data_IF_690752823537
#
_entry.id   IF_690752823537
#
_cell.length_a   1.000
_cell.length_b   1.000
_cell.length_c   1.000
_cell.angle_alpha   90.00
_cell.angle_beta   90.00
_cell.angle_gamma   90.00
#
_symmetry.space_group_name_H-M   'P 1'
#
loop_
_entity.id
_entity.type
_entity.pdbx_description
1 polymer ?
#
# COMPACT_ATOMS: atom_id res chain seq x y z
N UNK A 1 -84.17 -29.34 41.61
CA UNK A 1 -83.72 -30.86 41.84
C UNK A 1 -82.48 -31.27 40.92
N UNK A 2 -81.16 -30.68 41.22
CA UNK A 2 -80.06 -31.67 41.83
C UNK A 2 -80.50 -33.56 41.52
N UNK A 3 -79.65 -34.35 40.82
CA UNK A 3 -78.15 -34.09 41.02
C UNK A 3 -77.41 -34.69 39.39
N UNK A 4 -76.04 -35.06 39.43
CA UNK A 4 -74.76 -35.40 39.60
C UNK A 4 -74.69 -36.55 39.16
N UNK A 5 -73.38 -36.82 38.48
CA UNK A 5 -73.03 -37.80 37.70
C UNK A 5 -73.01 -37.65 36.17
N UNK A 6 -71.42 -37.76 35.52
CA UNK A 6 -70.27 -38.47 35.68
C UNK A 6 -69.18 -37.74 35.16
N UNK A 7 -68.19 -37.55 35.10
CA UNK A 7 -66.93 -37.22 34.00
C UNK A 7 -66.40 -38.17 33.00
N UNK A 8 -66.70 -37.80 32.15
CA UNK A 8 -65.47 -38.81 31.06
C UNK A 8 -64.45 -37.88 30.21
N UNK A 9 -63.03 -37.93 30.69
CA UNK A 9 -62.31 -36.98 29.81
C UNK A 9 -61.54 -37.76 28.80
N UNK A 10 -61.60 -37.03 27.33
CA UNK A 10 -60.80 -37.72 26.11
C UNK A 10 -59.77 -37.75 26.56
N UNK A 11 -58.81 -39.09 26.72
CA UNK A 11 -57.85 -39.19 26.60
C UNK A 11 -57.08 -39.30 25.00
N UNK A 12 -56.22 -38.02 24.82
CA UNK A 12 -55.26 -37.97 24.03
C UNK A 12 -54.25 -39.18 23.86
N UNK A 13 -54.32 -40.19 23.20
CA UNK A 13 -53.01 -41.31 23.55
C UNK A 13 -51.85 -40.86 22.99
N UNK A 14 -50.97 -40.61 23.26
CA UNK A 14 -49.80 -39.61 22.77
C UNK A 14 -48.73 -41.32 22.54
N UNK A 15 -48.47 -41.52 21.54
CA UNK A 15 -47.38 -42.32 20.84
C UNK A 15 -46.15 -42.28 20.79
N UNK A 16 -45.46 -43.27 21.54
CA UNK A 16 -44.18 -42.90 21.86
C UNK A 16 -43.39 -42.72 20.43
N UNK A 17 -42.35 -41.64 20.56
CA UNK A 17 -41.34 -41.11 19.33
C UNK A 17 -40.44 -42.51 19.04
N UNK A 18 -40.33 -43.03 18.06
CA UNK A 18 -39.72 -44.54 17.99
C UNK A 18 -37.84 -43.87 18.01
N UNK A 19 -36.70 -44.49 18.38
CA UNK A 19 -35.61 -44.24 18.29
C UNK A 19 -35.39 -44.13 16.95
N UNK A 20 -34.14 -43.65 16.73
CA UNK A 20 -33.40 -43.15 15.64
C UNK A 20 -32.75 -44.81 15.14
N UNK A 21 -33.38 -45.21 14.07
CA UNK A 21 -32.48 -47.01 13.57
C UNK A 21 -31.30 -46.27 13.06
N UNK A 22 -29.98 -47.04 13.67
CA UNK A 22 -28.77 -47.25 13.06
C UNK A 22 -28.96 -47.63 11.85
N UNK A 23 -27.98 -47.04 10.64
CA UNK A 23 -27.87 -47.62 9.18
C UNK A 23 -26.80 -48.52 9.39
N UNK A 24 -26.56 -49.84 8.71
CA UNK A 24 -26.40 -50.81 8.87
C UNK A 24 -24.90 -50.60 7.61
N UNK A 25 -23.71 -50.01 8.38
CA UNK A 25 -22.62 -49.94 7.67
C UNK A 25 -22.03 -51.23 7.01
N UNK A 26 -22.71 -51.39 5.68
CA UNK A 26 -22.23 -52.66 4.40
C UNK A 26 -22.82 -52.58 3.44
N UNK A 27 -21.87 -52.68 2.13
CA UNK A 27 -22.26 -52.47 0.88
C UNK A 27 -22.35 -51.25 0.37
N UNK A 28 -21.38 -50.49 -0.03
CA UNK A 28 -21.71 -50.04 -1.65
C UNK A 28 -19.77 -49.87 -1.76
N UNK A 29 -19.20 -51.03 -1.83
CA UNK A 29 -18.09 -51.26 -2.12
C UNK A 29 -18.41 -52.10 -3.67
N UNK A 30 -18.56 -50.79 -4.79
CA UNK A 30 -17.68 -51.49 -6.27
C UNK A 30 -18.43 -49.65 -7.16
N UNK A 31 -17.34 -49.30 -7.69
CA UNK A 31 -16.92 -49.29 -9.26
C UNK A 31 -17.59 -47.53 -9.56
N UNK A 32 -16.71 -46.65 -9.19
CA UNK A 32 -16.49 -45.55 -10.05
C UNK A 32 -15.20 -45.41 -10.30
N UNK A 33 -14.29 -46.02 -10.64
CA UNK A 33 -12.91 -46.37 -11.24
C UNK A 33 -12.98 -46.70 -12.83
N UNK A 34 -13.17 -45.50 -14.10
CA UNK A 34 -13.14 -45.86 -15.38
C UNK A 34 -13.18 -44.92 -16.11
N UNK A 35 -12.58 -43.57 -15.91
CA UNK A 35 -12.55 -42.14 -17.10
C UNK A 35 -11.25 -43.13 -17.56
N UNK A 36 -11.24 -42.91 -18.78
CA UNK A 36 -9.48 -42.93 -19.74
C UNK A 36 -8.61 -42.48 -19.47
N UNK A 37 -7.76 -43.12 -18.13
CA UNK A 37 -6.54 -41.67 -18.04
C UNK A 37 -5.59 -42.06 -18.50
N UNK A 38 -5.77 -42.15 -19.91
CA UNK A 38 -4.27 -41.97 -21.17
C UNK A 38 -5.03 -40.49 -21.76
N UNK A 39 -5.89 -39.95 -21.78
CA UNK A 39 -5.86 -38.55 -22.59
C UNK A 39 -5.84 -37.28 -21.86
N UNK A 40 -5.31 -37.34 -20.50
CA UNK A 40 -5.06 -36.24 -19.85
C UNK A 40 -3.34 -36.40 -19.34
N UNK A 41 -2.50 -36.80 -19.85
CA UNK A 41 -0.99 -37.50 -19.89
C UNK A 41 -1.00 -37.37 -21.35
N UNK A 42 -1.61 -37.26 -22.14
CA UNK A 42 -1.00 -37.06 -23.44
C UNK A 42 -1.22 -35.33 -23.79
N UNK A 43 -2.26 -34.58 -23.27
CA UNK A 43 -2.61 -33.46 -23.63
C UNK A 43 -1.63 -32.41 -22.74
N UNK A 44 -1.20 -33.35 -21.29
CA UNK A 44 -0.33 -32.44 -21.08
C UNK A 44 1.09 -32.33 -21.30
N UNK A 45 1.26 -33.59 -21.76
CA UNK A 45 2.54 -33.58 -22.94
C UNK A 45 2.77 -32.95 -23.81
N UNK A 46 2.24 -32.73 -24.50
CA UNK A 46 1.50 -32.64 -26.25
C UNK A 46 1.71 -30.35 -25.21
N UNK A 47 1.19 -30.16 -24.63
CA UNK A 47 1.01 -29.02 -23.74
C UNK A 47 2.67 -28.04 -23.71
N UNK A 48 2.88 -29.51 -22.82
CA UNK A 48 4.59 -28.89 -22.72
C UNK A 48 5.54 -28.93 -23.58
N UNK A 49 5.29 -29.86 -24.69
CA UNK A 49 6.01 -30.06 -25.79
C UNK A 49 6.31 -28.58 -26.76
N UNK A 50 4.86 -28.15 -27.11
CA UNK A 50 4.46 -26.71 -27.37
C UNK A 50 5.40 -25.85 -27.05
N UNK A 51 5.19 -25.83 -25.62
CA UNK A 51 5.63 -24.57 -24.50
C UNK A 51 7.61 -24.82 -24.79
N UNK A 52 8.30 -26.24 -24.60
CA UNK A 52 9.72 -26.06 -25.20
C UNK A 52 9.80 -25.33 -26.25
N UNK A 53 9.21 -25.88 -27.63
CA UNK A 53 9.27 -25.10 -28.63
C UNK A 53 8.89 -23.55 -28.87
N UNK A 54 8.48 -23.40 -28.12
CA UNK A 54 8.55 -21.76 -27.83
C UNK A 54 9.28 -21.45 -27.34
N UNK A 55 9.57 -22.01 -25.96
CA UNK A 55 11.15 -21.32 -25.47
C UNK A 55 12.47 -21.34 -26.39
N UNK A 56 12.21 -22.52 -27.13
CA UNK A 56 13.55 -23.14 -28.30
C UNK A 56 13.72 -21.67 -29.29
N UNK A 57 12.36 -21.33 -29.91
CA UNK A 57 12.58 -20.28 -30.69
C UNK A 57 12.79 -18.58 -30.03
N UNK A 58 12.28 -18.47 -29.12
CA UNK A 58 12.69 -17.43 -27.98
C UNK A 58 13.80 -17.11 -28.10
N UNK A 59 14.40 -18.49 -27.57
CA UNK A 59 16.07 -18.75 -27.47
C UNK A 59 17.33 -18.31 -28.88
N UNK A 60 16.35 -18.69 -29.64
CA UNK A 60 16.98 -18.88 -31.09
C UNK A 60 16.63 -17.60 -31.61
N UNK A 61 15.24 -16.60 -31.11
CA UNK A 61 15.19 -15.30 -31.56
C UNK A 61 15.69 -14.79 -30.72
N UNK A 62 16.11 -14.62 -29.57
CA UNK A 62 17.41 -13.75 -28.77
C UNK A 62 18.64 -13.56 -28.90
N UNK A 63 18.94 -14.35 -30.41
CA UNK A 63 20.64 -14.49 -30.54
C UNK A 63 21.67 -14.88 -29.70
N UNK A 64 21.13 -15.79 -28.71
CA UNK A 64 21.94 -17.11 -28.52
C UNK A 64 23.55 -16.11 -27.92
N UNK A 65 23.17 -15.08 -26.99
CA UNK A 65 24.92 -14.40 -26.82
C UNK A 65 24.38 -14.67 -25.21
N UNK A 66 25.15 -15.31 -24.75
CA UNK A 66 25.53 -16.17 -23.25
C UNK A 66 27.28 -15.41 -23.15
N UNK A 67 27.65 -14.79 -22.06
CA UNK A 67 28.72 -14.14 -21.21
C UNK A 67 29.84 -13.22 -22.66
N UNK A 68 30.32 -12.42 -21.96
CA UNK A 68 31.82 -12.37 -21.32
C UNK A 68 32.12 -11.53 -20.73
N UNK A 69 33.12 -11.60 -19.55
CA UNK A 69 33.80 -10.55 -18.91
C UNK A 69 34.60 -10.22 -19.64
N UNK A 70 35.14 -8.50 -19.69
CA UNK A 70 36.42 -8.10 -20.18
C UNK A 70 37.05 -7.59 -19.20
N UNK A 71 38.69 -7.66 -18.49
CA UNK A 71 39.33 -6.65 -17.96
C UNK A 71 40.06 -6.08 -18.85
N UNK A 72 40.58 -4.67 -18.14
CA UNK A 72 41.46 -3.96 -18.33
C UNK A 72 41.48 -3.16 -19.81
N UNK A 73 41.91 -1.71 -19.42
CA UNK A 73 42.24 -0.43 -20.58
C UNK A 73 42.48 0.58 -19.63
N UNK A 74 43.79 0.97 -19.18
CA UNK A 74 44.16 1.35 -18.24
C UNK A 74 44.71 2.96 -19.36
N UNK A 75 44.30 3.97 -18.96
CA UNK A 75 45.07 5.24 -18.91
C UNK A 75 45.07 6.30 -20.27
N UNK A 76 45.00 7.53 -19.91
CA UNK A 76 45.83 8.77 -19.77
C UNK A 76 45.19 9.69 -20.58
N UNK A 77 44.38 11.61 -20.42
CA UNK A 77 45.24 12.15 -20.37
C UNK A 77 44.96 13.45 -19.04
N UNK A 78 45.82 13.99 -18.63
CA UNK A 78 44.98 15.01 -17.59
C UNK A 78 44.64 16.62 -18.01
N UNK A 79 44.73 17.05 -17.00
CA UNK A 79 44.48 19.11 -17.14
C UNK A 79 43.04 19.02 -17.08
N UNK A 80 42.36 20.26 -15.96
CA UNK A 80 42.62 21.03 -15.30
C UNK A 80 41.97 20.98 -13.91
N UNK A 81 42.42 21.13 -12.90
CA UNK A 81 41.61 22.03 -11.97
C UNK A 81 41.22 23.46 -12.43
N UNK A 82 39.94 23.76 -11.85
CA UNK A 82 39.82 25.55 -11.99
C UNK A 82 39.10 25.67 -10.48
N UNK A 83 39.60 25.67 -9.66
CA UNK A 83 39.28 26.19 -8.08
C UNK A 83 38.85 27.47 -8.75
N UNK A 84 37.89 27.75 -8.46
CA UNK A 84 37.69 29.62 -8.59
C UNK A 84 37.89 30.60 -7.25
N UNK A 85 39.78 30.94 -7.53
CA UNK A 85 40.32 31.89 -6.12
C UNK A 85 39.37 33.11 -6.85
N UNK A 86 38.22 33.71 -5.12
CA UNK A 86 38.03 34.41 -5.24
C UNK A 86 38.51 35.35 -4.38
N UNK A 87 39.78 36.55 -5.15
CA UNK A 87 40.51 36.97 -4.19
C UNK A 87 39.79 38.48 -4.18
N UNK A 88 39.29 38.74 -2.51
CA UNK A 88 38.61 40.29 -2.25
C UNK A 88 39.58 40.91 -1.34
N UNK A 89 40.68 41.74 -1.84
CA UNK A 89 41.45 42.49 -1.25
C UNK A 89 40.31 43.47 -0.86
N UNK A 90 39.52 44.44 0.53
CA UNK A 90 40.77 45.06 1.22
C UNK A 90 39.43 45.58 2.41
N UNK A 91 40.06 46.63 3.21
CA UNK A 91 40.81 46.58 4.61
C UNK A 91 39.86 46.50 6.10
N UNK A 92 40.95 45.97 7.12
CA UNK A 92 40.24 46.60 8.39
C UNK A 92 39.70 46.33 9.32
N UNK A 93 39.90 45.74 10.27
CA UNK A 93 39.11 45.55 11.46
C UNK A 93 39.33 44.27 12.33
N UNK A 94 39.64 44.65 13.75
CA UNK A 94 40.45 43.43 14.64
C UNK A 94 39.38 42.85 15.48
N UNK A 95 39.66 41.61 16.10
CA UNK A 95 38.44 41.58 16.88
C UNK A 95 38.37 39.65 17.36
N UNK A 96 39.34 39.15 18.07
CA UNK A 96 39.62 37.72 18.13
C UNK A 96 38.24 37.00 18.14
N UNK A 97 38.60 35.66 18.00
CA UNK A 97 38.44 34.48 18.56
C UNK A 97 38.30 33.03 18.22
N UNK A 98 39.70 31.71 18.62
CA UNK A 98 39.46 30.85 18.04
C UNK A 98 37.83 30.07 18.48
N UNK A 99 37.62 29.29 17.42
CA UNK A 99 36.59 28.16 17.92
C UNK A 99 37.24 26.89 16.43
N UNK A 100 36.91 25.74 17.15
CA UNK A 100 37.62 25.32 15.87
C UNK A 100 35.89 24.55 15.02
N UNK A 101 36.27 24.56 13.82
CA UNK A 101 35.65 23.78 12.78
C UNK A 101 35.10 22.40 12.86
N UNK A 102 34.31 21.76 12.89
CA UNK A 102 33.46 20.50 11.79
C UNK A 102 32.21 21.22 11.10
N UNK A 103 32.23 21.72 10.28
CA UNK A 103 31.81 21.74 8.75
C UNK A 103 29.95 20.99 8.62
N UNK A 104 29.40 22.01 8.43
CA UNK A 104 29.18 22.36 7.02
C UNK A 104 28.45 21.41 6.20
N UNK A 105 26.79 21.63 6.08
CA UNK A 105 25.56 21.31 4.85
C UNK A 105 24.42 22.10 6.06
N UNK A 106 24.56 23.20 5.91
CA UNK A 106 23.15 23.92 5.91
C UNK A 106 22.55 25.30 5.49
N UNK A 107 23.25 25.05 4.08
CA UNK A 107 23.61 26.33 3.43
C UNK A 107 23.00 26.17 2.27
N UNK A 108 21.64 25.45 1.95
CA UNK A 108 20.91 25.11 0.85
C UNK A 108 19.49 25.15 1.25
N UNK A 109 18.36 26.32 1.17
CA UNK A 109 17.12 26.44 1.59
C UNK A 109 17.24 27.40 3.28
N UNK A 110 16.99 28.55 2.27
CA UNK A 110 16.61 29.49 3.15
C UNK A 110 15.03 29.71 2.80
N UNK A 111 14.46 28.95 3.34
CA UNK A 111 12.75 28.70 2.95
C UNK A 111 12.78 29.39 4.09
N UNK A 112 11.88 30.80 4.09
CA UNK A 112 11.80 31.85 5.25
C UNK A 112 10.39 31.40 5.94
N UNK A 113 10.19 30.15 6.20
CA UNK A 113 8.94 30.05 7.21
C UNK A 113 8.78 28.08 7.57
N UNK A 114 10.30 27.60 7.64
CA UNK A 114 10.59 26.31 8.01
C UNK A 114 10.13 26.49 9.28
N UNK A 115 10.08 25.94 10.35
CA UNK A 115 10.37 25.27 11.82
C UNK A 115 11.63 24.66 11.40
N UNK A 116 12.63 24.71 12.08
CA UNK A 116 14.19 23.93 12.53
C UNK A 116 13.24 22.78 11.56
N UNK A 117 14.34 22.03 10.94
CA UNK A 117 14.03 20.34 10.08
C UNK A 117 13.96 19.47 11.45
N UNK A 118 13.37 18.32 11.69
CA UNK A 118 13.70 17.60 12.69
C UNK A 118 14.93 16.76 13.04
N UNK A 119 15.40 16.63 13.73
CA UNK A 119 16.74 15.68 13.71
C UNK A 119 17.28 14.86 13.05
N UNK A 120 15.64 13.87 12.66
CA UNK A 120 15.91 13.01 11.52
C UNK A 120 15.57 13.44 10.12
N UNK A 121 15.74 14.80 9.91
CA UNK A 121 15.98 14.92 8.69
C UNK A 121 16.83 14.47 7.95
N UNK A 122 18.20 14.37 7.92
CA UNK A 122 19.26 14.25 7.60
C UNK A 122 19.36 12.66 7.28
N UNK A 123 18.40 12.32 7.39
CA UNK A 123 18.08 10.47 7.12
C UNK A 123 17.43 10.43 5.82
N UNK A 124 16.86 12.12 5.56
CA UNK A 124 15.55 11.65 3.97
C UNK A 124 16.49 11.76 2.60
N UNK A 125 16.75 11.48 1.90
CA UNK A 125 18.01 11.90 0.85
C UNK A 125 17.22 13.25 0.26
N UNK A 126 18.85 13.33 -0.08
CA UNK A 126 18.69 15.02 -0.83
C UNK A 126 17.37 15.49 -1.56
N UNK A 127 17.41 14.26 -2.87
CA UNK A 127 16.24 13.83 -3.66
C UNK A 127 14.95 14.34 -3.32
N UNK A 128 14.83 13.47 -1.99
CA UNK A 128 13.28 13.31 -1.23
C UNK A 128 13.04 14.48 -0.73
N UNK A 129 13.79 15.13 0.28
CA UNK A 129 13.49 15.90 1.13
C UNK A 129 12.98 17.12 0.40
N UNK A 130 13.09 18.03 -0.43
CA UNK A 130 12.08 19.21 -1.26
C UNK A 130 10.64 18.56 -0.86
N UNK A 131 10.68 17.49 -1.79
CA UNK A 131 9.06 16.81 -1.81
C UNK A 131 8.17 16.76 -0.60
N UNK A 132 8.92 15.81 -0.04
CA UNK A 132 8.64 15.75 1.56
C UNK A 132 8.36 16.87 2.28
N UNK A 133 8.64 17.89 2.29
CA UNK A 133 8.71 19.47 3.16
C UNK A 133 7.60 19.53 2.43
N UNK A 134 7.52 19.82 0.97
CA UNK A 134 6.06 20.47 0.55
C UNK A 134 5.10 19.77 0.47
N UNK A 135 5.06 18.39 0.95
CA UNK A 135 3.74 18.34 0.65
C UNK A 135 2.96 17.59 1.70
N UNK A 136 3.57 18.28 3.16
CA UNK A 136 3.25 17.74 4.33
C UNK A 136 3.95 17.09 5.33
N UNK A 137 5.10 16.88 4.72
CA UNK A 137 6.06 16.03 5.61
C UNK A 137 5.94 14.70 6.79
N UNK A 138 6.27 14.94 7.76
CA UNK A 138 6.05 13.73 8.96
C UNK A 138 4.54 13.43 8.68
N UNK A 139 3.64 14.32 8.67
CA UNK A 139 2.03 14.23 9.39
C UNK A 139 1.53 13.53 7.82
N UNK A 140 2.00 13.99 6.43
CA UNK A 140 1.88 12.70 5.41
C UNK A 140 2.40 11.18 5.08
N UNK A 141 3.94 11.55 5.04
CA UNK A 141 4.86 10.76 4.54
C UNK A 141 5.27 9.72 6.05
N UNK A 142 4.89 10.32 7.00
CA UNK A 142 5.77 9.67 8.21
C UNK A 142 7.81 10.14 8.62
N UNK A 143 8.06 9.53 9.22
CA UNK A 143 9.16 9.18 9.66
C UNK A 143 10.64 8.19 8.49
N UNK A 144 11.26 9.13 8.22
CA UNK A 144 12.23 7.67 7.04
C UNK A 144 12.37 6.34 8.38
N UNK A 145 12.27 5.63 7.34
CA UNK A 145 12.72 4.42 7.76
C UNK A 145 13.55 3.09 6.58
N UNK A 146 14.08 2.02 7.64
CA UNK A 146 14.33 2.08 9.19
C UNK A 146 15.51 3.07 8.92
N UNK A 147 16.13 3.40 10.30
CA UNK A 147 16.99 4.13 10.95
C UNK A 147 18.02 3.55 11.34
N UNK A 148 19.75 3.96 10.57
CA UNK A 148 19.30 4.80 9.37
C UNK A 148 18.89 4.40 8.04
N UNK A 149 18.50 5.29 7.91
CA UNK A 149 17.61 5.11 6.10
C UNK A 149 18.23 5.02 4.61
N UNK A 150 18.25 3.98 4.19
CA UNK A 150 18.96 3.33 2.88
C UNK A 150 18.23 3.80 1.69
N UNK A 151 18.73 5.12 1.32
CA UNK A 151 18.31 5.24 -0.83
C UNK A 151 18.60 3.76 -1.57
N UNK A 152 17.38 3.07 -1.55
CA UNK A 152 17.29 2.07 -2.55
C UNK A 152 16.80 2.18 -3.98
N UNK A 153 17.83 1.35 -4.55
CA UNK A 153 17.43 1.44 -6.12
C UNK A 153 16.91 0.10 -6.55
N UNK A 154 16.12 0.17 -7.55
CA UNK A 154 15.46 -0.90 -8.07
C UNK A 154 15.01 -0.45 -9.65
N UNK A 155 15.90 -1.02 -10.94
CA UNK A 155 15.38 -1.29 -11.99
C UNK A 155 15.71 0.61 -12.41
N UNK A 156 16.77 1.03 -11.84
CA UNK A 156 17.16 1.93 -12.19
C UNK A 156 16.45 3.08 -11.26
N UNK A 157 15.19 3.23 -10.65
CA UNK A 157 14.39 3.85 -9.62
C UNK A 157 15.04 4.12 -8.42
N UNK A 158 15.41 5.02 -7.80
CA UNK A 158 15.66 5.34 -6.08
C UNK A 158 14.31 5.26 -5.85
N UNK A 159 14.54 4.55 -4.44
CA UNK A 159 13.49 5.00 -3.62
C UNK A 159 13.40 5.03 -1.86
N UNK A 160 12.75 5.69 -0.92
CA UNK A 160 13.39 5.24 0.10
C UNK A 160 11.83 5.86 1.07
N UNK A 161 12.26 4.61 2.02
CA UNK A 161 10.58 4.12 2.84
C UNK A 161 10.84 5.11 3.81
N UNK A 162 9.02 5.06 4.05
CA UNK A 162 8.50 6.16 5.34
C UNK A 162 7.78 5.57 5.56
N UNK A 163 7.18 6.15 7.07
CA UNK A 163 5.93 5.39 8.16
C UNK A 163 5.08 4.70 7.31
N UNK A 164 5.09 6.15 6.59
CA UNK A 164 3.12 5.78 5.64
C UNK A 164 3.06 5.92 4.15
N UNK A 165 4.33 5.83 3.73
CA UNK A 165 4.50 6.11 2.58
C UNK A 165 6.02 4.92 1.86
N UNK A 166 6.14 5.51 0.56
CA UNK A 166 7.57 5.10 -0.20
C UNK A 166 7.45 5.72 -1.12
N UNK A 167 8.59 6.96 -1.40
CA UNK A 167 8.92 7.75 -2.81
C UNK A 167 9.87 7.19 -3.41
N UNK A 168 9.36 7.54 -4.71
CA UNK A 168 10.20 6.71 -5.68
C UNK A 168 10.67 8.35 -6.64
N UNK A 169 11.99 7.65 -7.22
CA UNK A 169 12.04 9.05 -8.75
C UNK A 169 11.82 8.28 -9.92
N UNK A 170 11.19 9.26 -10.51
CA UNK A 170 10.99 8.99 -11.92
C UNK A 170 11.78 9.59 -12.65
N UNK A 171 13.06 9.24 -13.15
CA UNK A 171 14.20 9.82 -14.13
C UNK A 171 13.58 10.28 -15.62
N UNK A 172 12.54 9.62 -16.03
CA UNK A 172 11.53 9.63 -17.57
C UNK A 172 10.97 11.04 -17.44
N UNK A 173 10.30 11.54 -15.62
CA UNK A 173 9.30 12.89 -15.75
C UNK A 173 10.12 13.73 -15.15
N UNK A 174 11.76 14.15 -15.45
CA UNK A 174 12.62 14.71 -14.79
C UNK A 174 12.28 16.57 -14.85
N UNK A 175 11.28 16.77 -15.88
CA UNK A 175 10.76 17.49 -16.40
C UNK A 175 9.88 18.13 -16.05
N UNK A 176 9.24 17.36 -15.34
CA UNK A 176 7.81 17.25 -14.35
C UNK A 176 7.09 17.80 -13.20
N UNK A 177 6.73 17.85 -12.33
CA UNK A 177 5.99 17.62 -11.44
C UNK A 177 6.14 16.34 -10.55
N UNK A 178 6.17 15.46 -11.72
CA UNK A 178 5.93 13.81 -11.47
C UNK A 178 7.26 12.88 -10.97
N UNK A 179 8.34 13.94 -11.11
CA UNK A 179 9.66 13.06 -10.90
C UNK A 179 9.80 12.70 -9.52
N UNK A 180 8.98 12.91 -9.21
CA UNK A 180 8.90 12.18 -7.61
C UNK A 180 7.33 12.27 -7.23
N UNK A 181 7.03 10.72 -6.96
CA UNK A 181 5.34 10.38 -6.81
C UNK A 181 5.96 9.05 -5.88
N UNK A 182 4.74 8.93 -4.69
CA UNK A 182 4.33 8.10 -4.11
C UNK A 182 4.34 6.83 -4.72
N UNK A 183 4.71 5.70 -4.09
CA UNK A 183 4.81 4.22 -4.32
C UNK A 183 3.19 4.13 -4.30
N UNK A 184 2.39 3.08 -5.00
CA UNK A 184 1.06 2.41 -4.44
C UNK A 184 1.08 1.13 -3.45
N UNK A 185 1.20 2.00 -2.65
CA UNK A 185 1.67 0.73 -1.21
C UNK A 185 0.38 0.30 -1.16
N UNK A 186 -0.57 1.02 -1.36
CA UNK A 186 -1.96 0.94 -0.51
C UNK A 186 -2.63 -0.31 -1.60
N UNK A 187 -2.09 -0.27 -2.71
CA UNK A 187 -2.74 -1.68 -3.62
C UNK A 187 -1.79 -2.42 -2.74
N UNK A 188 -0.79 -2.35 -3.16
CA UNK A 188 0.77 -3.32 -2.54
C UNK A 188 0.09 -4.30 -1.41
N UNK A 189 0.11 -3.53 -0.20
CA UNK A 189 -0.96 -4.18 0.84
C UNK A 189 -2.12 -4.47 0.83
N UNK A 190 -2.99 -4.26 0.16
CA UNK A 190 -4.17 -5.01 -0.25
C UNK A 190 -4.08 -5.65 -1.24
N UNK A 191 -3.26 -6.44 -1.89
CA UNK A 191 -2.52 -7.50 -2.85
C UNK A 191 -3.68 -8.82 -2.53
N UNK A 192 -4.45 -9.07 -3.26
CA UNK A 192 -5.03 -10.42 -3.07
C UNK A 192 -6.61 -10.16 -2.04
N UNK A 193 -6.65 -8.77 -2.00
CA UNK A 193 -8.21 -8.58 -1.00
C UNK A 193 -8.88 -7.77 -2.53
N UNK A 194 -9.77 -8.60 -2.18
CA UNK A 194 -11.31 -8.09 -3.55
C UNK A 194 -12.12 -7.33 -2.41
N UNK A 195 -12.04 -5.71 -2.80
CA UNK A 195 -13.57 -4.80 -2.28
C UNK A 195 -14.44 -4.74 -3.15
N UNK A 196 -15.94 -4.70 -2.53
CA UNK A 196 -17.16 -4.58 -2.84
C UNK A 196 -17.15 -3.28 -3.66
N UNK A 197 -17.06 -2.95 -5.06
CA UNK A 197 -17.41 -2.25 -6.06
C UNK A 197 -18.65 -1.81 -5.92
N UNK A 198 -18.94 0.03 -5.90
CA UNK A 198 -20.23 0.75 -5.88
C UNK A 198 -20.91 0.85 -7.03
N UNK A 199 -22.26 0.69 -7.15
CA UNK A 199 -23.39 1.39 -7.91
C UNK A 199 -22.87 2.56 -8.64
N UNK A 200 -22.98 2.94 -9.97
CA UNK A 200 -22.86 4.36 -10.37
C UNK A 200 -23.77 5.20 -9.48
N UNK A 201 -23.08 6.37 -9.03
CA UNK A 201 -23.73 7.78 -8.15
C UNK A 201 -23.71 8.96 -8.89
N UNK A 202 -24.10 10.32 -9.12
CA UNK A 202 -23.39 11.09 -10.07
C UNK A 202 -23.08 11.90 -8.91
N UNK A 203 -21.70 12.52 -9.14
CA UNK A 203 -20.99 13.21 -8.22
C UNK A 203 -21.65 15.24 -7.89
N UNK A 204 -21.52 14.78 -6.40
CA UNK A 204 -21.86 16.18 -5.83
C UNK A 204 -21.30 16.64 -4.64
N UNK A 205 -20.95 17.82 -3.87
CA UNK A 205 -20.79 18.40 -2.73
C UNK A 205 -20.57 17.57 -1.81
N UNK A 206 -19.59 16.96 -1.69
CA UNK A 206 -19.21 16.25 -0.33
C UNK A 206 -19.23 14.82 -0.81
N UNK A 207 -19.69 14.33 -1.94
CA UNK A 207 -19.76 13.12 -2.65
C UNK A 207 -19.18 13.10 -3.55
N UNK A 208 -17.92 12.22 -4.24
CA UNK A 208 -17.32 11.67 -5.34
C UNK A 208 -17.06 9.79 -5.47
N UNK A 209 -17.48 9.77 -6.85
CA UNK A 209 -17.49 8.22 -7.62
C UNK A 209 -16.12 8.24 -8.41
N UNK A 210 -15.38 7.39 -8.20
CA UNK A 210 -14.69 7.25 -9.14
C UNK A 210 -14.85 6.16 -10.27
N UNK A 211 -15.00 6.28 -11.31
CA UNK A 211 -15.14 5.29 -12.70
C UNK A 211 -14.49 4.30 -12.60
N UNK A 212 -12.72 5.03 -12.84
CA UNK A 212 -11.84 3.28 -12.70
C UNK A 212 -11.83 2.91 -11.74
N UNK A 213 -12.00 3.06 -10.53
CA UNK A 213 -11.96 2.09 -9.23
C UNK A 213 -13.28 1.48 -8.73
N UNK A 214 -14.52 1.91 -9.24
CA UNK A 214 -15.69 2.22 -9.20
C UNK A 214 -16.02 2.42 -7.40
N UNK A 215 -15.15 3.35 -6.94
CA UNK A 215 -15.28 3.66 -5.17
C UNK A 215 -15.78 4.80 -5.46
N UNK A 216 -16.54 4.73 -3.94
CA UNK A 216 -16.83 6.44 -3.22
C UNK A 216 -16.41 7.23 -2.58
N UNK A 217 -16.26 8.18 -2.44
CA UNK A 217 -15.06 9.27 -1.67
C UNK A 217 -16.03 10.48 -0.65
N UNK A 218 -16.27 10.50 0.55
CA UNK A 218 -17.19 10.99 0.83
C UNK A 218 -16.32 11.96 2.74
N UNK A 219 -16.92 12.47 3.12
CA UNK A 219 -16.79 12.87 4.38
C UNK A 219 -15.38 13.46 5.15
N UNK A 220 -15.35 13.26 5.89
CA UNK A 220 -13.37 13.70 6.36
C UNK A 220 -12.74 13.34 5.59
N UNK A 221 -12.68 12.13 4.85
CA UNK A 221 -12.00 11.27 4.03
C UNK A 221 -12.00 12.16 2.70
N UNK A 222 -12.75 12.74 2.06
CA UNK A 222 -13.03 13.39 1.02
C UNK A 222 -12.17 14.69 1.71
N UNK A 223 -12.37 15.41 2.38
CA UNK A 223 -12.31 16.99 2.74
C UNK A 223 -10.93 16.67 2.96
N UNK A 224 -9.90 15.41 3.62
CA UNK A 224 -8.55 15.40 3.56
C UNK A 224 -7.99 15.11 2.58
N UNK A 225 -8.33 14.39 1.26
CA UNK A 225 -7.53 13.83 0.40
C UNK A 225 -8.27 15.01 -0.17
N UNK A 226 -8.66 15.87 -0.58
CA UNK A 226 -8.73 17.64 -1.40
C UNK A 226 -8.15 18.25 -0.88
N UNK A 227 -7.20 18.35 0.38
CA UNK A 227 -7.01 19.68 0.97
C UNK A 227 -4.93 19.03 0.98
N UNK A 228 -4.75 18.02 0.98
CA UNK A 228 -3.74 16.87 1.19
C UNK A 228 -2.81 16.79 -0.04
N UNK A 229 -3.45 16.77 -1.48
CA UNK A 229 -3.03 16.92 -2.56
C UNK A 229 -3.73 15.83 -3.79
N UNK A 230 -4.83 15.06 -3.16
CA UNK A 230 -5.51 14.33 -3.55
C UNK A 230 -5.12 12.78 -4.26
N UNK A 231 -5.08 13.20 -5.71
CA UNK A 231 -4.66 11.79 -6.52
C UNK A 231 -3.35 11.99 -6.98
N UNK A 232 -2.84 13.03 -6.77
CA UNK A 232 -0.77 13.14 -7.03
C UNK A 232 -0.45 12.39 -5.77
N UNK A 233 -1.00 12.63 -4.65
CA UNK A 233 -0.43 12.49 -2.78
C UNK A 233 -0.93 10.86 -2.97
N UNK A 234 -2.11 10.74 -2.93
CA UNK A 234 -2.75 9.35 -2.98
C UNK A 234 -3.24 8.51 -3.74
N UNK A 235 -3.65 9.20 -4.97
CA UNK A 235 -3.91 8.24 -5.65
C UNK A 235 -5.46 8.03 -5.75
N UNK A 236 -6.17 7.29 -6.53
CA UNK A 236 -7.82 7.05 -6.53
C UNK A 236 -7.97 6.12 -5.08
N UNK A 237 -9.25 5.91 -4.84
CA UNK A 237 -10.01 5.73 -3.84
C UNK A 237 -10.32 3.76 -4.61
N UNK A 238 -9.37 2.69 -3.77
CA UNK A 238 -9.44 1.37 -3.94
C UNK A 238 -10.24 0.91 -3.43
N UNK A 239 -11.38 1.35 -2.22
CA UNK A 239 -12.48 0.67 -1.43
C UNK A 239 -13.24 1.69 -0.81
N UNK A 240 -14.31 1.26 -0.18
CA UNK A 240 -15.34 2.31 0.17
C UNK A 240 -14.94 2.61 1.76
N UNK A 241 -15.52 3.19 2.64
CA UNK A 241 -15.35 3.30 4.05
C UNK A 241 -15.54 1.99 4.77
N UNK A 242 -14.22 1.19 5.35
CA UNK A 242 -14.79 0.13 5.87
C UNK A 242 -14.42 -0.24 7.30
N UNK A 243 -15.19 -1.13 8.12
CA UNK A 243 -14.90 -0.84 9.74
C UNK A 243 -13.93 -1.86 10.17
N UNK A 244 -11.99 -1.70 10.34
CA UNK A 244 -11.38 -2.18 10.28
C UNK A 244 -10.43 -2.41 12.00
N UNK A 245 -10.32 -3.65 12.65
CA UNK A 245 -9.78 -3.58 13.68
C UNK A 245 -7.99 -3.08 13.38
N UNK A 246 -7.38 -1.97 13.96
CA UNK A 246 -6.14 -1.42 13.65
C UNK A 246 -5.35 -2.13 14.46
N UNK A 247 -3.84 -2.77 14.16
CA UNK A 247 -3.21 -3.24 15.13
C UNK A 247 -2.74 -2.57 16.33
N UNK A 248 -2.25 -1.55 15.78
CA UNK A 248 -1.63 -0.38 16.72
C UNK A 248 -2.53 -0.33 18.40
N UNK A 249 -4.23 -0.36 18.25
CA UNK A 249 -4.28 -0.20 19.53
C UNK A 249 -5.55 -1.04 19.84
N UNK A 250 -5.93 -2.27 18.83
CA UNK A 250 -6.77 -3.25 18.62
C UNK A 250 -8.42 -3.26 18.91
N UNK A 251 -8.57 -2.02 18.16
CA UNK A 251 -9.84 -1.14 18.32
C UNK A 251 -10.52 -1.25 16.99
N UNK A 252 -11.24 -1.04 17.01
CA UNK A 252 -11.92 -0.58 15.65
C UNK A 252 -12.33 0.69 14.97
N UNK A 253 -11.80 1.17 13.73
CA UNK A 253 -11.36 2.14 13.42
C UNK A 253 -12.12 2.62 12.08
N UNK A 254 -12.70 3.37 11.38
CA UNK A 254 -13.24 3.48 10.14
C UNK A 254 -12.05 3.85 9.39
N UNK A 255 -11.96 3.22 8.00
CA UNK A 255 -10.27 3.35 7.13
C UNK A 255 -11.10 3.05 6.14
N UNK A 256 -10.00 3.88 5.00
CA UNK A 256 -10.40 3.80 3.49
C UNK A 256 -8.84 3.62 2.84
N UNK A 257 -9.10 2.33 1.76
CA UNK A 257 -7.75 2.53 0.86
C UNK A 257 -7.88 3.18 -0.10
N UNK A 258 -6.78 3.54 -0.23
CA UNK A 258 -6.04 4.22 -1.38
C UNK A 258 -5.28 3.65 -2.19
N UNK A 259 -5.11 4.29 -3.92
CA UNK A 259 -4.02 3.53 -4.69
C UNK A 259 -2.69 3.70 -3.51
N UNK A 260 -2.25 4.19 -2.79
CA UNK A 260 -0.96 4.99 -2.19
C UNK A 260 -0.96 5.15 -1.16
N UNK A 261 -2.13 5.10 -0.06
CA UNK A 261 -2.35 5.19 1.37
C UNK A 261 -3.48 4.30 1.39
N UNK A 262 -3.55 4.62 3.31
CA UNK A 262 -4.53 4.11 3.78
C UNK A 262 -5.13 5.38 5.23
N UNK A 263 -6.42 5.88 4.85
CA UNK A 263 -7.17 6.78 6.06
C UNK A 263 -7.67 5.98 6.99
N UNK A 264 -7.58 6.89 8.24
CA UNK A 264 -7.89 6.16 9.23
C UNK A 264 -9.13 7.53 9.85
N UNK A 265 -9.91 6.81 10.71
CA UNK A 265 -10.54 8.30 11.14
C UNK A 265 -10.24 7.77 12.54
N UNK A 266 -10.18 8.98 13.36
CA UNK A 266 -9.75 8.68 14.90
C UNK A 266 -10.31 9.73 15.58
N UNK A 267 -11.46 9.78 15.23
CA UNK A 267 -12.49 10.62 15.92
C UNK A 267 -12.44 11.68 17.44
N UNK A 268 -11.68 10.79 18.11
CA UNK A 268 -11.17 11.45 19.64
C UNK A 268 -9.92 12.57 19.25
N UNK A 269 -9.40 13.05 17.99
CA UNK A 269 -8.50 13.35 17.91
C UNK A 269 -9.13 14.88 16.83
N UNK A 270 -9.94 15.62 17.62
CA UNK A 270 -10.60 16.55 16.95
C UNK A 270 -9.34 17.71 15.75
N UNK A 271 -8.36 17.66 16.22
CA UNK A 271 -7.84 18.94 15.23
C UNK A 271 -6.95 17.50 14.14
N UNK A 272 -6.90 16.54 13.82
CA UNK A 272 -6.34 15.57 13.13
C UNK A 272 -7.65 14.33 13.23
N UNK A 273 -8.94 14.40 12.74
CA UNK A 273 -9.69 13.43 12.39
C UNK A 273 -9.09 12.52 11.69
N UNK A 274 -8.31 12.86 10.53
CA UNK A 274 -8.04 11.81 9.25
C UNK A 274 -6.17 11.66 9.52
N UNK A 275 -6.15 10.33 9.68
CA UNK A 275 -4.45 9.70 9.58
C UNK A 275 -4.19 9.32 8.62
N UNK A 276 -2.75 9.25 8.31
CA UNK A 276 -2.07 7.95 7.66
C UNK A 276 -1.96 7.04 8.14
N UNK A 277 -2.39 6.12 7.76
CA UNK A 277 -1.62 4.19 8.45
C UNK A 277 -0.79 4.21 7.71
N UNK A 278 0.21 2.84 8.67
CA UNK A 278 1.93 2.68 8.79
C UNK A 278 1.90 1.52 7.87
N UNK A 279 1.76 2.26 6.63
CA UNK A 279 1.54 1.23 5.22
C UNK A 279 3.15 1.05 4.98
N UNK A 280 3.90 1.90 5.12
CA UNK A 280 5.16 2.11 4.28
C UNK A 280 5.87 0.89 5.37
N UNK A 281 5.93 1.28 6.66
CA UNK A 281 5.74 0.50 7.98
C UNK A 281 5.95 -1.26 7.58
N UNK A 282 4.30 -1.51 7.54
CA UNK A 282 4.13 -2.30 7.59
C UNK A 282 4.61 -3.41 6.37
N UNK A 283 4.45 -2.70 5.09
CA UNK A 283 5.00 -3.09 4.25
C UNK A 283 6.83 -4.01 3.87
N UNK A 284 7.69 -2.76 4.45
CA UNK A 284 9.10 -2.95 4.96
C UNK A 284 9.65 -4.28 5.96
N UNK A 285 8.22 -4.18 6.82
CA UNK A 285 8.02 -5.30 7.98
C UNK A 285 7.51 -6.76 7.32
N UNK A 286 6.72 -6.51 6.53
CA UNK A 286 6.75 -7.78 5.84
C UNK A 286 5.46 -8.15 7.04
N UNK A 287 4.74 -7.41 7.30
CA UNK A 287 3.68 -7.20 8.46
C UNK A 287 2.45 -8.07 8.05
N UNK A 288 1.86 -8.43 9.24
CA UNK A 288 0.61 -9.68 8.87
C UNK A 288 -0.41 -8.34 8.37
N UNK A 289 -1.04 -8.61 7.04
CA UNK A 289 -2.17 -7.39 6.83
C UNK A 289 -3.44 -7.67 8.25
N UNK A 290 -3.96 -6.79 7.94
CA UNK A 290 -4.95 -6.80 9.42
C UNK A 290 -6.45 -7.73 8.74
N UNK A 291 -7.11 -8.31 9.62
CA UNK A 291 -8.18 -8.84 9.32
C UNK A 291 -9.00 -8.36 8.86
N UNK A 292 -9.87 -8.52 7.34
CA UNK A 292 -10.80 -8.14 6.81
C UNK A 292 -12.03 -8.77 6.68
N UNK A 293 -12.45 -9.72 7.16
CA UNK A 293 -13.34 -10.79 7.78
C UNK A 293 -14.73 -10.07 7.54
N UNK A 294 -15.66 -10.48 7.20
CA UNK A 294 -16.66 -10.00 6.30
C UNK A 294 -16.73 -8.20 6.63
N UNK A 295 -16.49 -7.97 5.68
CA UNK A 295 -16.50 -6.66 5.01
C UNK A 295 -18.24 -6.54 5.03
N UNK A 296 -17.96 -5.36 5.54
CA UNK A 296 -19.60 -4.68 5.87
C UNK A 296 -18.80 -3.19 5.08
N UNK A 297 -19.20 -2.91 3.84
CA UNK A 297 -18.49 -1.74 3.28
C UNK A 297 -19.71 -0.88 3.65
N UNK A 298 -19.29 -0.05 4.37
CA UNK A 298 -20.41 1.58 4.44
C UNK A 298 -20.92 2.24 3.35
N UNK A 299 -22.15 1.32 2.84
CA UNK A 299 -22.60 1.23 1.68
C UNK A 299 -22.41 3.37 0.87
N UNK A 300 -21.81 3.37 0.16
CA UNK A 300 -21.93 4.99 -0.02
C UNK A 300 -22.77 5.29 -1.97
N UNK A 301 -23.73 6.22 -1.79
CA UNK A 301 -24.26 6.58 -0.48
C UNK A 301 -25.15 5.34 0.23
N UNK A 302 -25.04 6.44 1.89
CA UNK A 302 -26.06 6.08 2.80
C UNK A 302 -27.42 6.45 2.01
N UNK A 303 -28.01 5.52 1.51
CA UNK A 303 -29.75 5.82 0.92
C UNK A 303 -30.35 7.32 2.19
N UNK A 304 -30.90 8.35 1.08
CA UNK A 304 -30.80 9.74 1.88
C UNK A 304 -31.44 9.58 2.96
#
# INVERSE_FOLDING_TARGET
MSDQEETLVHEHDLEPDPEPEEIPTAILEQDEDSAPSGMLLQTVAFALGVFMILLLLLYLASGGRILNFGSDGINTNPNSERTPILTNNMPGGAGGSNTSASSASSTLYDLDGLGSLPDYASEIAPEFLPYWLQHGGERIFGRPLPQPTPLLEENGRKFQWFERARLELWPEYAATKYLIQPGRIGTEFTKGVEFPTQQFFVNRPGLVYEEVTQHGLRGEFLKFWQENGGVDIFGYPISDELQVILPEDRAYHTVQYFERARFELHPNDPNQPVKLGLLGTGLYMQELKPNLDPIKPTAVPLTP
#
